data_IF_254481267029
#
_entry.id   IF_254481267029
#
_cell.length_a   1.000
_cell.length_b   1.000
_cell.length_c   1.000
_cell.angle_alpha   90.00
_cell.angle_beta   90.00
_cell.angle_gamma   90.00
#
_symmetry.space_group_name_H-M   'P 1'
#
loop_
_entity.id
_entity.type
_entity.pdbx_description
1 polymer ?
#
# COMPACT_ATOMS: atom_id res chain seq x y z
N UNK A 1 16.54 14.59 -28.34
CA UNK A 1 15.64 14.17 -29.19
C UNK A 1 14.30 14.48 -29.08
N UNK A 2 13.66 15.80 -29.47
CA UNK A 2 12.71 16.53 -28.34
C UNK A 2 11.36 16.41 -29.40
N UNK A 3 10.93 15.10 -28.81
CA UNK A 3 9.63 14.02 -29.77
C UNK A 3 8.08 15.20 -29.43
N UNK A 4 8.71 16.44 -28.35
CA UNK A 4 7.51 17.47 -27.99
C UNK A 4 6.85 18.48 -29.09
N UNK A 5 7.65 18.84 -29.90
CA UNK A 5 7.66 19.86 -31.14
C UNK A 5 6.92 18.48 -32.28
N UNK A 6 7.35 17.10 -32.55
CA UNK A 6 6.93 16.56 -33.48
C UNK A 6 5.40 16.26 -32.95
N UNK A 7 4.71 15.92 -32.03
CA UNK A 7 3.71 15.45 -31.14
C UNK A 7 2.74 16.85 -31.34
N UNK A 8 3.24 18.34 -31.14
CA UNK A 8 2.51 19.20 -31.25
C UNK A 8 2.33 19.50 -32.82
N UNK A 9 2.81 19.28 -33.94
CA UNK A 9 2.74 19.48 -35.22
C UNK A 9 2.18 18.29 -36.22
N UNK A 10 1.88 17.42 -35.45
CA UNK A 10 1.52 16.08 -35.82
C UNK A 10 -0.14 16.42 -36.66
N UNK A 11 -0.46 16.24 -37.99
CA UNK A 11 -1.38 16.37 -38.56
C UNK A 11 -2.23 15.16 -37.95
N UNK A 12 -2.14 13.99 -37.07
CA UNK A 12 -2.63 13.22 -36.07
C UNK A 12 -3.42 13.65 -34.99
N UNK A 13 -2.87 14.70 -34.52
CA UNK A 13 -2.99 15.51 -33.13
C UNK A 13 -4.76 15.92 -33.62
N UNK A 14 -5.41 15.29 -32.66
CA UNK A 14 -6.78 15.91 -32.50
C UNK A 14 -7.21 16.76 -31.00
N UNK A 15 -6.42 16.60 -30.30
CA UNK A 15 -6.86 17.15 -28.82
C UNK A 15 -4.79 17.32 -28.62
N UNK A 16 -4.52 18.09 -27.92
CA UNK A 16 -3.37 18.17 -26.30
C UNK A 16 -3.56 18.66 -25.58
N UNK A 17 -3.02 18.69 -24.33
CA UNK A 17 -3.77 19.43 -23.19
C UNK A 17 -2.09 19.53 -22.05
N UNK A 18 -1.94 19.91 -20.96
CA UNK A 18 -1.29 19.86 -19.72
C UNK A 18 -1.92 19.21 -18.47
N UNK A 19 -1.37 18.12 -17.96
CA UNK A 19 -1.94 18.14 -16.61
C UNK A 19 -0.35 18.30 -15.69
N UNK A 20 -1.39 19.40 -14.79
CA UNK A 20 0.04 19.51 -13.82
C UNK A 20 0.09 18.61 -12.72
N UNK A 21 1.58 18.42 -12.51
CA UNK A 21 2.54 17.34 -11.31
C UNK A 21 1.42 17.06 -10.32
N UNK A 22 0.91 18.54 -9.25
CA UNK A 22 -0.25 18.32 -8.32
C UNK A 22 -1.74 17.81 -8.59
N UNK A 23 -2.05 17.57 -10.19
CA UNK A 23 -3.24 17.10 -10.27
C UNK A 23 -3.52 15.67 -10.49
N UNK A 24 -2.28 14.65 -10.55
CA UNK A 24 -2.18 13.65 -11.37
C UNK A 24 -1.04 12.24 -10.33
N UNK A 25 -1.40 11.53 -10.49
CA UNK A 25 -0.32 10.11 -10.04
C UNK A 25 -0.10 9.24 -11.03
N UNK A 26 0.84 8.13 -11.05
CA UNK A 26 1.41 7.26 -11.78
C UNK A 26 1.30 5.86 -10.95
N UNK A 27 0.93 4.66 -11.42
CA UNK A 27 1.15 3.86 -10.74
C UNK A 27 2.60 2.77 -10.85
N UNK A 28 2.78 2.82 -9.55
CA UNK A 28 4.70 2.25 -9.44
C UNK A 28 4.49 0.81 -10.92
N UNK A 29 5.72 0.57 -10.78
CA UNK A 29 6.11 -0.38 -12.03
C UNK A 29 5.79 -1.62 -11.23
N UNK A 30 6.37 -1.43 -10.36
CA UNK A 30 6.08 -2.78 -9.19
C UNK A 30 4.80 -3.21 -8.14
N UNK A 31 4.03 -2.56 -9.00
CA UNK A 31 2.55 -2.64 -7.57
C UNK A 31 1.97 -4.10 -7.82
N UNK A 32 2.45 -4.92 -8.81
CA UNK A 32 2.56 -6.47 -8.64
C UNK A 32 3.07 -7.32 -7.59
N UNK A 33 4.05 -6.28 -6.63
CA UNK A 33 4.72 -6.86 -5.49
C UNK A 33 4.17 -5.71 -4.12
N UNK A 34 3.79 -4.50 -4.64
CA UNK A 34 3.34 -3.87 -3.63
C UNK A 34 2.20 -3.81 -3.22
N UNK A 35 2.01 -3.32 -2.17
CA UNK A 35 0.22 -3.60 -1.55
C UNK A 35 -0.41 -2.37 -2.19
N UNK A 36 -1.68 -2.39 -2.43
CA UNK A 36 -2.85 -1.84 -2.86
C UNK A 36 -2.70 -0.17 -2.81
N UNK A 37 -2.07 -0.07 -1.35
CA UNK A 37 -1.89 1.13 -0.98
C UNK A 37 -0.92 1.97 -1.39
N UNK A 38 0.29 1.04 -1.49
CA UNK A 38 1.57 1.76 -2.44
C UNK A 38 1.89 1.50 -3.59
N UNK A 39 0.96 1.22 -4.22
CA UNK A 39 0.93 1.27 -5.85
C UNK A 39 0.41 2.02 -6.55
N UNK A 40 0.60 3.44 -6.09
CA UNK A 40 0.55 4.84 -6.34
C UNK A 40 1.28 5.56 -6.17
N UNK A 41 1.82 6.44 -6.84
CA UNK A 41 2.62 7.57 -6.30
C UNK A 41 2.45 9.51 -7.31
N UNK A 42 2.19 10.39 -6.59
CA UNK A 42 2.38 11.65 -7.26
C UNK A 42 3.12 11.47 -8.09
N UNK A 43 3.37 12.43 -9.60
CA UNK A 43 3.69 13.02 -10.30
C UNK A 43 4.95 14.16 -9.82
N UNK A 44 5.80 14.15 -10.25
CA UNK A 44 7.08 15.51 -10.21
C UNK A 44 7.21 16.23 -11.05
N UNK A 45 6.88 15.80 -12.21
CA UNK A 45 6.58 16.63 -13.18
C UNK A 45 5.10 16.73 -14.08
N UNK A 46 5.16 17.74 -15.20
CA UNK A 46 3.63 17.72 -16.06
C UNK A 46 3.19 16.95 -16.62
N UNK A 47 2.62 16.66 -17.02
CA UNK A 47 2.07 15.42 -18.14
C UNK A 47 1.38 16.31 -19.17
N UNK A 48 2.47 16.31 -20.56
CA UNK A 48 1.53 16.78 -21.30
C UNK A 48 1.07 15.61 -22.05
N UNK A 49 -0.65 15.50 -22.78
CA UNK A 49 -1.39 14.28 -23.16
C UNK A 49 -1.51 15.06 -24.69
N UNK A 50 -1.11 14.01 -25.44
CA UNK A 50 -1.43 13.79 -27.02
C UNK A 50 -2.68 13.15 -27.00
N UNK A 51 -3.53 13.25 -27.96
CA UNK A 51 -4.55 11.97 -28.62
C UNK A 51 -4.26 12.35 -30.08
N UNK A 52 -3.75 11.67 -30.49
CA UNK A 52 -3.33 11.23 -31.96
C UNK A 52 -4.23 10.38 -32.67
N UNK A 53 -5.31 10.35 -33.80
CA UNK A 53 -6.01 9.85 -34.59
C UNK A 53 -5.58 9.83 -35.92
N UNK A 54 -5.76 8.44 -37.12
CA UNK A 54 -5.81 8.31 -37.61
C UNK A 54 -7.29 8.90 -38.35
N UNK A 55 -7.29 9.32 -39.60
CA UNK A 55 -8.86 9.56 -40.29
C UNK A 55 -9.93 8.54 -40.18
N UNK A 56 -9.50 7.31 -40.42
CA UNK A 56 -10.67 6.40 -39.99
C UNK A 56 -11.34 6.43 -38.61
N UNK A 57 -10.28 6.90 -37.85
CA UNK A 57 -10.32 6.48 -36.14
C UNK A 57 -10.76 8.20 -35.85
N UNK A 58 -10.75 9.01 -36.64
CA UNK A 58 -11.59 10.28 -36.26
C UNK A 58 -12.88 10.37 -36.93
N UNK A 59 -13.47 9.12 -37.85
CA UNK A 59 -14.59 9.44 -38.02
C UNK A 59 -15.27 8.56 -37.48
N UNK A 60 -15.26 7.63 -36.84
CA UNK A 60 -15.78 7.04 -35.63
C UNK A 60 -16.61 8.09 -34.88
N UNK A 61 -17.42 7.63 -34.33
CA UNK A 61 -18.26 8.52 -33.35
C UNK A 61 -17.73 8.31 -32.02
N UNK A 62 -16.71 8.04 -31.54
CA UNK A 62 -15.27 7.75 -30.86
C UNK A 62 -14.53 9.03 -31.13
N UNK A 63 -14.11 9.06 -32.40
CA UNK A 63 -13.00 10.15 -32.96
C UNK A 63 -14.09 11.57 -32.88
N UNK A 64 -15.36 11.95 -33.17
CA UNK A 64 -15.76 12.83 -33.53
C UNK A 64 -16.09 13.36 -31.82
N UNK A 65 -16.56 12.53 -31.39
CA UNK A 65 -16.35 13.11 -29.40
C UNK A 65 -14.83 13.95 -29.09
N UNK A 66 -14.09 13.32 -29.15
CA UNK A 66 -12.35 13.79 -29.16
C UNK A 66 -12.75 15.15 -29.83
N UNK A 67 -12.60 15.20 -31.07
CA UNK A 67 -12.68 16.67 -31.21
C UNK A 67 -13.49 17.95 -30.81
N UNK A 68 -15.19 17.03 -30.59
CA UNK A 68 -16.13 18.23 -29.87
C UNK A 68 -15.75 19.14 -29.10
N UNK A 69 -16.28 20.04 -29.06
CA UNK A 69 -16.11 20.90 -27.73
C UNK A 69 -14.89 21.62 -27.93
N UNK A 70 -13.88 21.51 -28.85
CA UNK A 70 -12.23 21.42 -29.04
C UNK A 70 -11.98 20.64 -28.07
N UNK A 71 -12.12 19.59 -27.44
CA UNK A 71 -12.07 18.20 -27.11
C UNK A 71 -11.67 19.11 -25.13
N UNK A 72 -12.16 19.80 -25.03
CA UNK A 72 -12.25 20.49 -23.39
C UNK A 72 -13.24 18.76 -23.51
N UNK A 73 -14.12 18.37 -23.41
CA UNK A 73 -15.15 17.48 -22.81
C UNK A 73 -13.74 15.81 -22.51
N UNK A 74 -13.28 15.64 -23.75
CA UNK A 74 -12.26 14.50 -23.16
C UNK A 74 -10.81 14.78 -22.32
N UNK A 75 -10.79 16.24 -22.58
CA UNK A 75 -9.92 16.60 -21.40
C UNK A 75 -10.19 16.31 -19.78
N UNK A 76 -11.27 17.28 -19.57
CA UNK A 76 -12.09 16.68 -18.43
C UNK A 76 -12.09 15.39 -18.03
N UNK A 77 -12.73 14.75 -18.85
CA UNK A 77 -12.82 12.75 -18.81
C UNK A 77 -11.49 12.34 -18.42
N UNK A 78 -9.97 12.78 -19.07
CA UNK A 78 -9.11 12.23 -18.73
C UNK A 78 -7.88 12.53 -17.16
N UNK A 79 -8.27 14.38 -17.28
CA UNK A 79 -8.01 14.93 -15.51
C UNK A 79 -8.46 14.44 -14.66
N UNK A 80 -9.71 13.86 -14.58
CA UNK A 80 -10.39 13.24 -13.83
C UNK A 80 -10.05 11.48 -13.26
N UNK A 81 -9.80 11.04 -14.97
CA UNK A 81 -9.43 9.82 -14.53
C UNK A 81 -8.08 9.29 -14.17
N UNK A 82 -6.77 10.86 -14.10
CA UNK A 82 -6.19 11.02 -13.60
C UNK A 82 -5.82 11.59 -11.80
N UNK A 83 -6.68 12.11 -11.88
CA UNK A 83 -7.08 13.03 -10.17
C UNK A 83 -7.66 11.37 -9.85
N UNK A 84 -8.45 11.01 -9.78
CA UNK A 84 -8.44 9.26 -8.84
C UNK A 84 -7.27 8.51 -8.54
N UNK A 85 -6.08 8.72 -9.34
CA UNK A 85 -4.90 8.25 -8.97
C UNK A 85 -3.87 8.81 -8.05
N UNK A 86 -4.23 10.52 -8.28
CA UNK A 86 -3.64 11.44 -7.23
C UNK A 86 -4.40 11.28 -5.87
N UNK A 87 -5.87 11.34 -5.61
CA UNK A 87 -6.12 11.06 -4.71
C UNK A 87 -5.94 9.72 -3.51
N UNK A 88 -5.53 8.62 -4.34
CA UNK A 88 -4.84 7.52 -3.42
C UNK A 88 -3.65 7.58 -3.25
N UNK A 89 -2.72 8.03 -3.90
CA UNK A 89 -1.34 8.65 -3.61
C UNK A 89 -1.03 9.35 -2.83
N UNK A 90 -1.96 10.49 -1.97
CA UNK A 90 -2.15 11.44 -0.96
C UNK A 90 -2.79 10.69 -0.25
N UNK A 91 -3.69 10.15 0.12
CA UNK A 91 -4.23 8.87 0.96
C UNK A 91 -3.18 8.17 1.68
N UNK A 92 -2.01 7.68 0.92
CA UNK A 92 -1.28 6.66 0.76
C UNK A 92 0.04 7.50 1.69
N UNK A 93 0.22 8.63 1.28
CA UNK A 93 1.20 9.63 2.14
C UNK A 93 0.66 9.65 3.07
N UNK A 94 -0.57 10.46 3.36
CA UNK A 94 -1.05 10.54 4.42
C UNK A 94 -1.23 9.59 5.89
N UNK A 95 -1.14 7.81 5.31
CA UNK A 95 -1.48 7.51 6.04
C UNK A 95 -0.20 6.65 6.53
N UNK A 96 0.92 6.95 5.49
CA UNK A 96 2.44 6.74 6.39
C UNK A 96 3.06 8.03 6.90
N UNK A 97 2.27 9.31 7.09
CA UNK A 97 2.78 10.38 7.61
C UNK A 97 2.42 9.80 9.02
N UNK A 98 0.87 9.29 9.53
CA UNK A 98 0.45 9.02 10.11
C UNK A 98 0.84 7.96 11.13
N UNK A 99 1.65 6.92 10.41
CA UNK A 99 2.32 5.59 11.10
C UNK A 99 4.13 6.31 11.77
N UNK A 100 4.23 6.76 10.94
CA UNK A 100 5.75 7.58 11.46
C UNK A 100 5.17 8.15 12.92
N UNK A 101 4.76 9.16 12.69
CA UNK A 101 4.53 10.38 13.86
C UNK A 101 3.60 9.05 15.06
N UNK A 102 2.95 7.86 14.93
CA UNK A 102 3.36 7.26 16.10
C UNK A 102 4.64 6.40 16.42
N UNK A 103 5.10 6.35 15.53
CA UNK A 103 6.31 5.37 15.79
C UNK A 103 7.21 6.29 16.66
N UNK A 104 7.48 7.55 16.46
CA UNK A 104 8.38 8.57 16.88
C UNK A 104 7.80 8.89 18.34
N UNK A 105 6.15 8.92 18.66
CA UNK A 105 6.19 9.58 20.16
C UNK A 105 6.28 7.92 20.81
N UNK A 106 6.14 6.63 20.43
CA UNK A 106 6.51 5.56 21.03
C UNK A 106 7.86 5.27 21.38
N UNK A 107 9.01 5.94 20.49
CA UNK A 107 10.70 5.76 20.54
C UNK A 107 10.68 6.44 21.64
N UNK A 108 10.02 8.20 21.55
CA UNK A 108 10.31 9.34 22.36
C UNK A 108 10.07 8.97 24.20
N UNK A 109 8.59 7.95 24.15
CA UNK A 109 8.27 7.64 25.94
C UNK A 109 9.53 6.64 26.25
N UNK A 110 9.58 5.62 25.20
CA UNK A 110 10.66 4.22 25.89
C UNK A 110 12.21 5.30 25.94
N UNK A 111 12.27 6.11 25.37
CA UNK A 111 13.68 7.00 26.16
C UNK A 111 13.45 7.34 27.28
N UNK A 112 12.48 8.14 27.56
CA UNK A 112 11.99 8.71 28.91
C UNK A 112 11.97 7.55 30.21
N UNK A 113 11.25 6.41 29.72
CA UNK A 113 11.29 5.57 30.65
C UNK A 113 12.70 5.21 31.21
N UNK A 114 13.87 5.16 30.19
CA UNK A 114 15.54 4.84 30.23
C UNK A 114 15.67 5.78 31.47
N UNK A 115 15.58 6.69 31.22
CA UNK A 115 15.97 8.00 31.92
C UNK A 115 15.50 8.48 33.01
N UNK A 116 14.29 8.34 33.35
CA UNK A 116 13.58 8.27 34.58
C UNK A 116 13.24 6.90 35.40
N UNK A 117 14.11 6.22 34.99
CA UNK A 117 14.55 5.13 35.98
C UNK A 117 15.35 5.03 37.33
N UNK A 118 15.84 5.74 37.54
CA UNK A 118 17.50 6.30 38.31
C UNK A 118 17.09 6.99 40.23
N UNK A 119 15.96 6.77 40.28
CA UNK A 119 15.88 7.99 42.02
C UNK A 119 14.78 7.16 42.67
N UNK A 120 15.33 7.03 44.03
CA UNK A 120 15.40 7.24 45.43
C UNK A 120 13.51 6.33 45.85
N UNK A 121 13.81 5.28 46.29
CA UNK A 121 12.89 4.53 47.12
C UNK A 121 13.85 3.24 48.28
N UNK A 122 14.47 3.49 48.84
CA UNK A 122 15.01 2.72 50.11
C UNK A 122 14.22 2.77 51.45
N UNK A 123 14.00 1.99 51.83
CA UNK A 123 13.10 1.61 53.53
C UNK A 123 11.46 1.27 53.36
N UNK A 124 10.68 1.00 53.82
CA UNK A 124 11.12 0.05 54.86
C UNK A 124 11.29 -1.75 54.64
N UNK A 125 11.28 -2.44 55.84
CA UNK A 125 11.60 -3.51 55.66
C UNK A 125 10.22 -4.62 56.81
N UNK A 126 9.81 -5.94 56.69
CA UNK A 126 9.70 -6.60 56.79
C UNK A 126 9.29 -7.78 56.07
N UNK A 127 9.35 -9.09 56.03
CA UNK A 127 9.81 -10.10 57.35
C UNK A 127 8.29 -10.42 58.52
N UNK A 128 8.05 -11.92 57.88
CA UNK A 128 7.96 -13.02 58.18
C UNK A 128 8.91 -13.55 56.75
N UNK A 129 9.85 -14.88 56.76
CA UNK A 129 9.34 -15.73 57.76
C UNK A 129 7.98 -16.54 56.80
N UNK A 130 7.94 -17.75 56.45
CA UNK A 130 8.86 -19.08 57.09
C UNK A 130 8.57 -19.75 55.22
N UNK A 131 9.30 -20.80 54.95
CA UNK A 131 10.75 -21.56 55.10
C UNK A 131 11.65 -22.06 53.65
N UNK A 132 11.74 -23.24 53.34
CA UNK A 132 12.79 -23.88 52.50
C UNK A 132 12.01 -24.84 51.54
N UNK A 133 12.69 -25.40 50.33
CA UNK A 133 13.89 -25.78 50.26
C UNK A 133 14.43 -25.25 48.96
N UNK A 134 15.76 -24.93 48.32
CA UNK A 134 17.10 -25.87 48.17
C UNK A 134 16.69 -27.13 46.95
N UNK A 135 17.51 -27.69 45.79
CA UNK A 135 19.26 -27.19 45.89
C UNK A 135 19.28 -27.32 44.36
N UNK A 136 20.55 -26.61 43.85
CA UNK A 136 21.15 -27.40 42.63
C UNK A 136 20.67 -26.86 41.12
N UNK A 137 21.34 -26.66 40.36
CA UNK A 137 22.87 -26.57 39.72
C UNK A 137 23.29 -26.07 38.40
N UNK A 138 24.35 -25.69 38.52
CA UNK A 138 24.92 -24.75 37.24
C UNK A 138 25.77 -25.62 35.97
N UNK A 139 25.67 -25.60 34.64
CA UNK A 139 26.19 -26.26 33.83
C UNK A 139 26.49 -25.97 32.42
N UNK A 140 27.42 -25.89 32.04
CA UNK A 140 27.66 -25.48 30.39
C UNK A 140 28.01 -26.53 29.63
N UNK A 141 27.13 -26.80 28.52
CA UNK A 141 27.00 -28.26 28.49
C UNK A 141 26.83 -28.38 26.87
N UNK A 142 27.90 -28.06 26.35
CA UNK A 142 28.27 -28.09 24.56
C UNK A 142 27.88 -28.93 24.15
N UNK A 143 27.08 -29.76 23.67
CA UNK A 143 27.13 -30.64 22.20
C UNK A 143 25.50 -30.97 21.68
N UNK A 144 25.86 -31.09 20.37
CA UNK A 144 24.80 -32.57 19.31
C UNK A 144 23.41 -31.92 19.14
N UNK A 145 23.61 -32.39 17.54
CA UNK A 145 22.02 -32.22 16.90
C UNK A 145 21.48 -33.95 17.07
N UNK A 146 20.10 -33.78 17.29
CA UNK A 146 19.14 -34.84 16.93
C UNK A 146 17.85 -34.49 16.44
N UNK A 147 17.10 -34.97 15.49
CA UNK A 147 16.20 -34.55 14.70
C UNK A 147 14.82 -34.94 15.32
N UNK A 148 13.81 -34.14 15.12
CA UNK A 148 12.17 -35.08 15.28
C UNK A 148 11.59 -34.71 16.35
N UNK A 149 11.67 -32.98 16.37
CA UNK A 149 10.86 -31.87 17.54
C UNK A 149 9.35 -31.72 16.50
N UNK A 150 8.93 -32.11 17.12
CA UNK A 150 7.12 -32.05 16.50
C UNK A 150 6.81 -30.36 16.90
N UNK A 151 7.25 -29.18 16.48
CA UNK A 151 6.78 -27.94 16.49
C UNK A 151 5.19 -27.85 17.18
N UNK A 152 5.05 -27.42 18.19
CA UNK A 152 3.60 -27.59 18.63
C UNK A 152 3.02 -26.54 17.87
N UNK A 153 2.09 -26.70 16.92
CA UNK A 153 1.32 -25.64 16.28
C UNK A 153 0.73 -24.26 17.01
N UNK A 154 0.84 -23.22 16.41
CA UNK A 154 0.36 -21.86 17.66
C UNK A 154 -1.10 -21.85 16.96
N UNK A 155 -1.68 -21.26 18.22
CA UNK A 155 -3.14 -21.10 18.23
C UNK A 155 -3.86 -20.24 17.14
N UNK A 156 -2.54 -19.23 16.04
CA UNK A 156 -2.82 -18.82 14.73
C UNK A 156 -3.41 -19.29 13.73
N UNK A 157 -1.65 -20.51 13.92
CA UNK A 157 -1.85 -21.17 12.48
C UNK A 157 -3.51 -22.03 12.14
N UNK A 158 -3.65 -22.38 13.34
CA UNK A 158 -4.90 -23.43 13.47
C UNK A 158 -6.24 -22.40 12.84
N UNK A 159 -6.29 -21.71 13.69
CA UNK A 159 -6.95 -20.32 13.38
C UNK A 159 -7.42 -19.65 11.42
N UNK A 160 -6.31 -19.41 11.24
CA UNK A 160 -5.56 -19.36 9.45
C UNK A 160 -6.17 -20.52 8.73
N UNK A 161 -6.06 -22.04 9.45
CA UNK A 161 -6.36 -23.08 8.55
C UNK A 161 -7.93 -23.09 8.56
N UNK A 162 -8.69 -23.08 9.42
CA UNK A 162 -10.12 -22.64 9.63
C UNK A 162 -10.85 -21.94 8.84
N UNK A 163 -10.24 -20.89 8.59
CA UNK A 163 -10.47 -19.58 7.76
C UNK A 163 -10.40 -20.21 6.19
N UNK A 164 -9.66 -21.17 5.90
CA UNK A 164 -9.25 -20.93 4.59
C UNK A 164 -10.25 -22.75 4.03
N UNK A 165 -10.50 -23.55 5.09
CA UNK A 165 -11.73 -24.66 5.33
C UNK A 165 -13.15 -23.90 4.70
N UNK A 166 -13.21 -22.91 5.27
CA UNK A 166 -15.07 -22.67 5.79
C UNK A 166 -15.27 -22.06 4.21
N UNK A 167 -13.97 -20.84 3.68
CA UNK A 167 -14.40 -20.73 2.67
C UNK A 167 -13.95 -21.16 1.01
N UNK A 168 -13.79 -22.73 1.13
CA UNK A 168 -13.85 -23.82 0.15
C UNK A 168 -15.58 -24.48 0.34
N UNK A 169 -16.11 -23.69 1.11
CA UNK A 169 -17.32 -24.53 1.16
C UNK A 169 -18.77 -23.56 1.01
N UNK A 170 -18.38 -22.66 0.14
CA UNK A 170 -19.49 -21.62 -0.51
C UNK A 170 -19.50 -21.95 -1.88
N UNK A 171 -20.71 -22.54 -2.42
CA UNK A 171 -21.32 -23.03 -3.50
C UNK A 171 -21.16 -22.17 -4.12
N UNK A 172 -20.58 -22.08 -6.04
CA UNK A 172 -20.69 -21.20 -6.86
C UNK A 172 -22.08 -20.28 -6.76
N UNK A 173 -22.36 -18.83 -7.23
CA UNK A 173 -23.37 -18.33 -7.55
C UNK A 173 -24.08 -19.07 -8.65
N UNK A 174 -25.42 -19.27 -8.67
CA UNK A 174 -26.05 -20.55 -10.09
C UNK A 174 -25.87 -19.15 -10.97
N UNK A 175 -25.93 -19.79 -12.42
CA UNK A 175 -25.26 -19.13 -13.66
C UNK A 175 -26.77 -18.89 -13.91
N UNK A 176 -27.16 -17.63 -13.78
CA UNK A 176 -27.96 -16.90 -14.73
C UNK A 176 -27.74 -17.24 -16.38
N UNK A 177 -28.76 -18.38 -16.95
CA UNK A 177 -28.84 -18.52 -18.27
C UNK A 177 -30.01 -17.31 -18.59
N UNK A 178 -29.78 -16.39 -19.40
CA UNK A 178 -30.40 -15.34 -20.19
C UNK A 178 -30.87 -16.29 -21.51
N UNK A 179 -32.36 -16.92 -21.48
CA UNK A 179 -33.07 -16.70 -22.56
C UNK A 179 -32.89 -15.83 -23.51
N UNK A 180 -32.98 -16.24 -24.87
CA UNK A 180 -32.86 -15.43 -25.81
C UNK A 180 -34.67 -14.93 -26.06
#
# INVERSE_FOLDING_TARGET
MDNYPQLTSSTFTRCRFVVAASEHAYRDGAAHQKSAKDAHRGSVYDSGVFILQSEKAAASDVGKRVAAEGGKRTENEIRRAMAAGKERADAAAAARAASERVRAGEAAAKEKEKEGGGGAAKKRKAKSDEEEDEEGDDGDGKKKKTAGGKKKESKAAKKRRKRREAKALEPPPPATLAVA
#
